data_IF_913763277604
#
_entry.id   IF_913763277604
#
_cell.length_a   1.000
_cell.length_b   1.000
_cell.length_c   1.000
_cell.angle_alpha   90.00
_cell.angle_beta   90.00
_cell.angle_gamma   90.00
#
_symmetry.space_group_name_H-M   'P 1'
#
loop_
_entity.id
_entity.type
_entity.pdbx_description
1 polymer ?
#
# COMPACT_ATOMS: atom_id res chain seq x y z
N UNK A 1 15.44 -13.21 -1.30
CA UNK A 1 14.97 -13.05 0.13
C UNK A 1 13.57 -12.78 -0.29
N UNK A 2 12.51 -13.74 0.73
CA UNK A 2 11.26 -13.73 1.03
C UNK A 2 10.67 -12.89 2.14
N UNK A 3 9.94 -11.53 1.70
CA UNK A 3 9.77 -10.53 2.71
C UNK A 3 8.79 -10.47 3.40
N UNK A 4 8.58 -10.78 4.79
CA UNK A 4 8.12 -10.93 5.71
C UNK A 4 7.20 -9.29 6.30
N UNK A 5 5.76 -9.08 5.90
CA UNK A 5 5.05 -8.14 6.35
C UNK A 5 4.45 -8.31 8.02
N UNK A 6 4.78 -6.90 8.42
CA UNK A 6 4.09 -6.92 10.13
C UNK A 6 3.38 -5.89 9.79
N UNK A 7 2.18 -6.36 10.72
CA UNK A 7 1.64 -4.62 11.10
C UNK A 7 2.25 -3.61 11.70
N UNK A 8 1.75 -2.72 11.62
CA UNK A 8 2.25 -1.18 12.18
C UNK A 8 2.62 -1.41 13.29
N UNK A 9 1.67 -1.91 14.10
CA UNK A 9 1.91 -2.18 15.71
C UNK A 9 2.91 -3.21 16.57
N UNK A 10 3.56 -4.08 15.23
CA UNK A 10 4.36 -5.17 15.97
C UNK A 10 5.73 -4.58 15.14
N UNK A 11 6.08 -3.32 14.78
CA UNK A 11 7.07 -3.14 14.35
C UNK A 11 8.16 -2.71 15.69
N UNK A 12 9.37 -3.32 15.07
CA UNK A 12 10.64 -2.78 16.09
C UNK A 12 12.01 -2.47 15.27
N UNK A 13 12.96 -2.23 16.25
CA UNK A 13 14.29 -2.13 15.35
C UNK A 13 15.61 -3.01 14.90
N UNK A 14 14.35 -4.03 15.94
CA UNK A 14 15.39 -5.66 15.95
C UNK A 14 15.13 -6.26 14.86
N UNK A 15 14.12 -6.00 13.99
CA UNK A 15 13.51 -6.73 12.58
C UNK A 15 15.10 -6.25 12.10
N UNK A 16 15.13 -7.21 11.43
CA UNK A 16 16.33 -7.42 10.06
C UNK A 16 15.74 -6.87 8.63
N UNK A 17 16.42 -7.02 7.46
CA UNK A 17 16.05 -5.96 6.10
C UNK A 17 14.93 -7.32 5.43
N UNK A 18 14.74 -8.36 6.12
CA UNK A 18 13.69 -9.64 5.71
C UNK A 18 12.21 -9.29 6.06
N UNK A 19 12.22 -7.97 7.41
CA UNK A 19 10.89 -7.96 7.68
C UNK A 19 10.34 -5.93 6.92
N UNK A 20 8.86 -5.85 7.56
CA UNK A 20 8.70 -4.48 6.81
C UNK A 20 7.16 -4.30 7.30
N UNK A 21 7.16 -3.73 7.50
CA UNK A 21 5.90 -2.40 7.63
C UNK A 21 5.37 -1.41 6.94
N UNK A 22 3.87 -1.36 6.60
CA UNK A 22 3.43 -0.41 5.88
C UNK A 22 2.32 0.13 6.68
N UNK A 23 2.46 1.32 6.44
CA UNK A 23 1.05 1.99 7.29
C UNK A 23 0.54 3.48 6.48
N UNK A 24 -1.01 3.26 6.23
CA UNK A 24 -1.67 4.74 5.32
C UNK A 24 -1.32 5.75 6.34
N UNK A 25 -0.94 6.63 6.19
CA UNK A 25 -0.29 8.01 6.80
C UNK A 25 -1.45 9.05 6.84
N UNK A 26 -1.77 9.82 5.33
CA UNK A 26 -2.63 10.72 5.48
C UNK A 26 -2.66 10.60 3.76
N UNK A 27 -4.35 11.65 3.11
CA UNK A 27 -3.93 11.81 1.88
C UNK A 27 -3.99 13.12 1.64
N UNK A 28 -3.67 13.24 0.37
CA UNK A 28 -3.23 14.87 -0.09
C UNK A 28 -4.18 14.83 -1.66
N UNK A 29 -4.17 16.13 -1.63
CA UNK A 29 -5.56 16.24 -2.50
C UNK A 29 -4.39 17.33 -3.13
N UNK A 30 -4.36 16.77 -4.78
CA UNK A 30 -3.75 17.57 -5.60
C UNK A 30 -4.38 18.53 -6.78
N UNK A 31 -4.06 19.59 -6.65
CA UNK A 31 -4.95 20.40 -7.10
C UNK A 31 -6.21 20.27 -7.43
N UNK A 32 -6.99 20.25 -6.35
CA UNK A 32 -8.50 19.57 -6.35
C UNK A 32 -8.88 18.89 -7.14
N UNK A 33 -7.94 17.84 -8.19
CA UNK A 33 -8.14 16.77 -9.11
C UNK A 33 -8.19 15.42 -8.98
N UNK A 34 -7.19 15.54 -7.99
CA UNK A 34 -7.48 14.54 -7.22
C UNK A 34 -6.48 13.89 -5.97
N UNK A 35 -6.87 12.84 -4.95
CA UNK A 35 -6.21 12.41 -4.04
C UNK A 35 -5.52 11.37 -4.09
N UNK A 36 -4.49 11.62 -3.64
CA UNK A 36 -3.22 10.65 -3.13
C UNK A 36 -2.74 10.08 -1.74
N UNK A 37 -2.88 9.03 -1.18
CA UNK A 37 -2.23 8.49 -0.37
C UNK A 37 -0.72 8.49 0.66
N UNK A 38 -0.59 8.95 1.09
CA UNK A 38 0.73 8.65 1.37
C UNK A 38 1.25 7.57 2.20
N UNK A 39 1.63 6.65 1.94
CA UNK A 39 2.16 4.96 2.37
C UNK A 39 3.79 5.47 3.34
N UNK A 40 3.24 4.77 4.75
CA UNK A 40 5.14 4.91 4.77
C UNK A 40 5.59 3.26 5.20
N UNK A 41 6.59 2.97 4.10
CA UNK A 41 6.80 1.81 4.08
C UNK A 41 8.69 1.73 5.09
N UNK A 42 8.82 0.87 6.16
CA UNK A 42 9.63 0.61 6.86
C UNK A 42 10.40 -1.01 6.59
N UNK A 43 11.52 -0.76 6.44
CA UNK A 43 12.25 -2.40 6.33
C UNK A 43 13.54 -2.43 6.74
N UNK A 44 13.79 -3.21 7.72
CA UNK A 44 15.53 -3.14 8.79
C UNK A 44 15.56 -1.26 9.05
N UNK A 45 16.40 -0.75 8.54
CA UNK A 45 17.01 0.41 8.92
C UNK A 45 16.69 1.49 8.00
N UNK A 46 15.85 1.04 6.74
CA UNK A 46 15.18 1.71 5.76
C UNK A 46 13.85 2.20 6.19
N UNK A 47 13.48 3.73 5.67
CA UNK A 47 12.13 4.03 6.29
C UNK A 47 12.52 4.97 4.41
N UNK A 48 11.11 4.70 3.64
CA UNK A 48 10.70 5.83 3.15
C UNK A 48 9.23 6.35 2.62
N UNK A 49 8.29 7.07 2.20
CA UNK A 49 7.39 7.35 1.69
C UNK A 49 6.47 7.02 0.14
N UNK A 50 5.54 6.89 -0.07
CA UNK A 50 5.47 6.28 -1.41
C UNK A 50 4.00 6.95 -1.36
N UNK A 51 3.79 7.76 -2.66
CA UNK A 51 1.97 8.57 -3.15
C UNK A 51 1.23 7.45 -3.82
N UNK A 52 0.37 6.85 -3.61
CA UNK A 52 -0.22 5.95 -4.09
C UNK A 52 -2.17 6.58 -4.63
N UNK A 53 -2.60 6.58 -5.69
CA UNK A 53 -3.83 7.56 -5.95
C UNK A 53 -4.86 5.76 -5.75
N UNK A 54 -5.95 5.78 -5.06
CA UNK A 54 -7.00 4.88 -5.06
C UNK A 54 -7.11 3.63 -6.59
N UNK A 55 -7.06 4.64 -7.64
CA UNK A 55 -6.66 3.90 -8.93
C UNK A 55 -5.74 2.37 -8.73
N UNK A 56 -4.60 2.71 -8.58
CA UNK A 56 -3.19 2.33 -8.06
C UNK A 56 -3.48 0.94 -7.67
N UNK A 57 -4.45 1.00 -6.12
CA UNK A 57 -4.84 0.13 -5.77
C UNK A 57 -5.87 -1.24 -6.18
N UNK A 58 -6.60 -0.28 -6.82
CA UNK A 58 -7.34 -0.91 -7.92
C UNK A 58 -6.74 -2.54 -9.08
N UNK A 59 -5.48 -0.74 -9.37
CA UNK A 59 -4.77 -2.33 -10.56
C UNK A 59 -3.91 -3.44 -9.13
N UNK A 60 -3.32 -2.74 -8.45
CA UNK A 60 -2.67 -4.03 -7.52
C UNK A 60 -3.42 -5.22 -7.46
N UNK A 61 -5.00 -4.55 -7.00
CA UNK A 61 -5.64 -5.87 -6.76
C UNK A 61 -6.08 -6.79 -7.73
N UNK A 62 -6.22 -6.32 -9.18
CA UNK A 62 -6.32 -6.97 -10.22
C UNK A 62 -5.03 -7.65 -10.53
N UNK A 63 -3.72 -6.87 -10.36
CA UNK A 63 -2.59 -7.87 -11.03
C UNK A 63 -2.72 -9.18 -10.26
N UNK A 64 -3.02 -9.13 -8.75
CA UNK A 64 -2.43 -9.98 -7.39
C UNK A 64 -3.37 -10.69 -7.49
N UNK A 65 -4.61 -10.40 -8.31
CA UNK A 65 -6.07 -11.51 -8.12
C UNK A 65 -5.83 -13.01 -8.56
N UNK A 66 -4.78 -13.26 -9.04
CA UNK A 66 -4.92 -14.63 -9.21
C UNK A 66 -3.79 -15.62 -8.43
N UNK A 67 -3.32 -14.88 -7.91
CA UNK A 67 -2.51 -15.47 -6.76
C UNK A 67 -2.63 -15.71 -5.08
N UNK A 68 -3.75 -14.46 -4.95
CA UNK A 68 -4.34 -14.30 -4.02
C UNK A 68 -5.84 -15.50 -3.93
N UNK A 69 -6.45 -15.41 -5.44
CA UNK A 69 -7.47 -16.38 -5.78
C UNK A 69 -8.78 -16.09 -4.13
N UNK A 70 -9.52 -16.64 -3.90
CA UNK A 70 -10.06 -16.66 -2.56
C UNK A 70 -10.12 -15.79 -1.26
N UNK A 71 -8.16 -15.39 -1.27
CA UNK A 71 -7.82 -15.01 0.12
C UNK A 71 -7.87 -13.14 -0.15
N UNK A 72 -8.56 -12.77 -1.70
CA UNK A 72 -8.10 -11.26 -1.94
C UNK A 72 -8.94 -10.81 -1.26
N UNK A 73 -8.81 -9.27 -0.77
CA UNK A 73 -9.54 -8.58 0.27
C UNK A 73 -10.23 -7.54 -0.75
N UNK A 74 -11.64 -7.25 -0.26
CA UNK A 74 -12.42 -6.34 -0.65
C UNK A 74 -12.04 -5.11 -1.03
N UNK A 75 -11.85 -4.77 -2.14
CA UNK A 75 -11.56 -2.75 -2.49
C UNK A 75 -12.89 -2.14 -2.18
N UNK A 76 -12.57 -0.58 -1.55
CA UNK A 76 -13.76 0.17 -1.32
C UNK A 76 -14.24 0.46 -2.70
N UNK A 77 -15.50 0.91 -2.57
CA UNK A 77 -16.32 0.95 -3.78
C UNK A 77 -15.65 2.09 -4.78
N UNK A 78 -15.48 1.62 -6.04
CA UNK A 78 -15.54 2.88 -7.19
C UNK A 78 -16.50 4.13 -7.21
N UNK A 79 -15.88 5.18 -6.86
CA UNK A 79 -16.69 6.07 -7.28
C UNK A 79 -16.53 6.36 -8.75
N UNK A 80 -17.85 5.81 -9.48
CA UNK A 80 -17.94 6.18 -11.14
C UNK A 80 -18.58 7.82 -11.46
N UNK A 81 -18.85 8.43 -10.85
CA UNK A 81 -20.30 9.36 -11.43
C UNK A 81 -19.38 10.98 -10.97
N UNK A 82 -18.25 10.79 -9.76
CA UNK A 82 -18.07 11.88 -8.67
C UNK A 82 -16.51 11.94 -8.16
N UNK A 83 -15.69 12.57 -8.70
CA UNK A 83 -14.37 12.54 -7.80
C UNK A 83 -14.57 13.44 -6.32
N UNK A 84 -15.41 12.62 -5.53
CA UNK A 84 -15.65 13.08 -4.30
C UNK A 84 -13.82 13.27 -3.22
N UNK A 85 -13.94 14.78 -3.26
CA UNK A 85 -12.62 15.13 -2.40
C UNK A 85 -13.33 15.73 -1.14
N UNK A 86 -14.45 15.36 -0.75
CA UNK A 86 -14.55 15.20 0.57
C UNK A 86 -13.69 14.98 1.69
N UNK A 87 -13.42 15.67 2.63
CA UNK A 87 -12.43 15.20 3.72
C UNK A 87 -12.83 13.86 4.44
N UNK A 88 -14.20 13.79 4.61
CA UNK A 88 -14.83 12.74 5.42
C UNK A 88 -14.91 11.69 4.98
N UNK A 89 -15.11 11.63 3.33
CA UNK A 89 -14.91 10.88 2.48
C UNK A 89 -13.84 10.14 2.01
N UNK A 90 -12.45 10.69 2.04
CA UNK A 90 -11.25 10.57 2.13
C UNK A 90 -10.68 10.18 2.72
N UNK A 91 -10.58 10.21 3.95
CA UNK A 91 -10.63 10.07 6.04
C UNK A 91 -11.24 8.40 5.41
N UNK A 92 -12.50 8.45 5.20
CA UNK A 92 -12.75 6.60 5.01
C UNK A 92 -12.32 5.61 4.44
N UNK A 93 -11.98 6.44 3.43
CA UNK A 93 -11.43 5.44 1.95
C UNK A 93 -10.29 5.33 2.81
N UNK A 94 -9.23 6.37 3.40
CA UNK A 94 -8.03 5.46 3.66
C UNK A 94 -8.19 4.74 4.86
N UNK A 95 -9.17 4.58 5.71
CA UNK A 95 -9.13 3.22 6.96
C UNK A 95 -9.47 2.03 6.22
N UNK A 96 -10.62 1.97 5.20
CA UNK A 96 -10.64 0.97 3.80
C UNK A 96 -9.48 0.50 3.69
N UNK A 97 -8.65 1.25 2.44
CA UNK A 97 -7.46 0.77 2.17
C UNK A 97 -6.88 0.55 2.99
N UNK A 98 -6.84 0.88 4.05
CA UNK A 98 -5.57 0.03 5.50
C UNK A 98 -5.84 -1.22 5.37
N UNK A 99 -7.27 -1.27 5.87
CA UNK A 99 -8.07 -2.90 6.09
C UNK A 99 -7.28 -4.17 5.21
N UNK A 100 -7.72 -3.02 3.51
CA UNK A 100 -7.53 -3.36 2.43
C UNK A 100 -5.93 -3.97 2.01
N UNK A 101 -4.98 -3.17 2.34
CA UNK A 101 -3.42 -3.27 2.87
C UNK A 101 -2.83 -4.77 3.88
N UNK A 102 -3.60 -4.45 4.55
CA UNK A 102 -3.35 -5.24 5.53
C UNK A 102 -3.68 -6.77 5.93
N UNK A 103 -4.61 -7.23 5.25
CA UNK A 103 -5.44 -8.25 4.67
C UNK A 103 -4.58 -8.87 3.50
N UNK A 104 -4.12 -7.70 2.84
CA UNK A 104 -3.99 -8.49 1.27
C UNK A 104 -2.25 -8.85 1.82
N UNK A 105 -0.99 -8.23 2.63
CA UNK A 105 -0.22 -8.45 2.56
C UNK A 105 0.53 -9.59 3.59
N UNK A 106 -1.42 -9.74 4.70
CA UNK A 106 -0.93 -11.33 5.59
C UNK A 106 -0.87 -12.43 4.39
N UNK A 107 -1.00 -12.39 3.17
CA UNK A 107 -1.21 -13.54 1.93
C UNK A 107 0.12 -13.78 1.89
N UNK A 108 0.27 -15.27 2.24
CA UNK A 108 2.06 -16.11 2.10
C UNK A 108 1.98 -15.81 0.49
N UNK A 109 3.19 -14.86 0.41
CA UNK A 109 4.07 -15.08 -1.10
C UNK A 109 3.55 -13.90 -1.89
N UNK A 110 2.46 -13.34 -1.23
CA UNK A 110 2.35 -11.78 -1.74
C UNK A 110 2.99 -10.36 -1.93
N UNK A 111 3.91 -10.91 -0.97
CA UNK A 111 4.98 -10.05 -0.85
C UNK A 111 6.27 -10.03 -1.69
N UNK A 112 6.03 -10.96 -1.96
CA UNK A 112 7.54 -11.74 -3.32
C UNK A 112 6.61 -11.45 -4.51
N UNK A 113 5.06 -10.64 -5.00
CA UNK A 113 4.92 -10.36 -6.27
C UNK A 113 5.35 -9.23 -6.42
N UNK A 114 6.05 -8.87 -7.74
CA UNK A 114 6.41 -7.86 -8.34
C UNK A 114 5.53 -6.73 -8.14
N UNK A 115 4.41 -6.86 -8.86
CA UNK A 115 3.52 -5.32 -8.49
C UNK A 115 3.39 -5.30 -7.08
N UNK A 116 3.31 -6.22 -6.09
CA UNK A 116 2.98 -5.52 -4.80
C UNK A 116 4.69 -5.22 -4.40
N UNK A 117 5.72 -5.27 -4.91
CA UNK A 117 7.18 -4.97 -4.49
C UNK A 117 7.17 -3.76 -4.77
N UNK A 118 6.68 -3.50 -6.37
CA UNK A 118 6.68 -1.97 -6.98
C UNK A 118 5.77 -1.00 -6.53
N UNK A 119 4.53 -1.67 -6.08
CA UNK A 119 3.62 -0.57 -5.74
C UNK A 119 4.22 0.08 -4.33
N UNK A 120 4.90 -0.57 -3.03
CA UNK A 120 5.57 0.00 -1.98
C UNK A 120 6.55 0.41 -2.40
N UNK A 121 7.33 0.29 -3.41
CA UNK A 121 8.39 1.08 -3.64
C UNK A 121 9.86 0.17 -2.76
N UNK A 122 9.61 -1.45 -2.84
CA UNK A 122 10.74 -2.63 -2.06
C UNK A 122 11.78 -3.00 -2.96
N UNK A 123 11.45 -2.51 -4.33
CA UNK A 123 12.25 -3.02 -5.70
C UNK A 123 13.61 -1.39 -5.21
N UNK A 124 14.76 -2.28 -4.95
CA UNK A 124 15.88 -1.10 -5.05
C UNK A 124 15.78 -0.59 -6.49
N UNK A 125 15.68 0.44 -6.63
CA UNK A 125 15.47 1.65 -7.45
C UNK A 125 17.07 2.04 -7.44
N UNK A 126 18.17 1.40 -8.10
CA UNK A 126 19.37 1.88 -8.29
C UNK A 126 19.43 3.17 -8.69
N UNK A 127 18.57 4.04 -9.24
CA UNK A 127 18.85 5.20 -9.75
C UNK A 127 17.44 5.70 -8.85
N UNK A 128 18.26 7.23 -8.56
CA UNK A 128 17.16 8.31 -7.87
C UNK A 128 17.60 8.97 -6.92
N UNK A 129 19.49 9.01 -7.10
CA UNK A 129 19.99 10.28 -6.77
C UNK A 129 20.76 10.78 -7.83
N UNK A 130 19.80 11.32 -8.55
CA UNK A 130 20.55 12.62 -9.69
C UNK A 130 19.58 14.34 -9.54
#
# INVERSE_FOLDING_TARGET
>A
MSLVYLPEDAWSLRYGPDYFTVAIIKYLVKKDEYALYELQIQNGRRNWKVLRRFSEFDSLQASVRFKAGNRLPELPPKTYCCRDLNPDFLSKRRELLKVFLHHLLQIPGIADDDHVREFLGLKLSTELYV
#
